data_IF_106624004448
#
_entry.id   IF_106624004448
#
_cell.length_a   1.000
_cell.length_b   1.000
_cell.length_c   1.000
_cell.angle_alpha   90.00
_cell.angle_beta   90.00
_cell.angle_gamma   90.00
#
_symmetry.space_group_name_H-M   'P 1'
#
loop_
_entity.id
_entity.type
_entity.pdbx_description
1 polymer ?
#
# COMPACT_ATOMS: atom_id res chain seq x y z
N UNK A 1 -0.42 37.56 55.81
CA UNK A 1 0.94 36.72 56.23
C UNK A 1 0.24 35.49 55.96
N UNK A 2 -1.04 35.09 56.39
CA UNK A 2 -1.48 33.56 56.15
C UNK A 2 -2.12 32.33 54.97
N UNK A 3 -1.99 33.61 54.30
CA UNK A 3 -2.44 32.57 52.94
C UNK A 3 -1.43 31.69 52.01
N UNK A 4 0.15 32.43 52.13
CA UNK A 4 1.51 31.98 51.62
C UNK A 4 1.47 30.46 52.33
N UNK A 5 1.36 30.21 53.59
CA UNK A 5 1.60 28.90 54.55
C UNK A 5 0.77 28.12 53.88
N UNK A 6 -0.71 28.30 53.37
CA UNK A 6 -1.93 27.32 53.20
C UNK A 6 -1.20 26.62 51.58
N UNK A 7 -0.45 28.17 51.00
CA UNK A 7 -0.56 27.50 49.24
C UNK A 7 0.86 26.53 49.25
N UNK A 8 1.86 26.73 50.27
CA UNK A 8 3.29 26.05 50.36
C UNK A 8 3.16 24.39 50.63
N UNK A 9 1.63 24.12 51.66
CA UNK A 9 1.26 23.08 52.49
C UNK A 9 0.37 22.29 51.28
N UNK A 10 -0.20 22.91 50.67
CA UNK A 10 -1.17 22.67 49.43
C UNK A 10 -0.39 22.14 47.88
N UNK A 11 1.09 22.73 47.80
CA UNK A 11 1.71 22.34 46.89
C UNK A 11 2.65 21.00 47.08
N UNK A 12 3.20 20.76 48.72
CA UNK A 12 3.77 19.71 49.28
C UNK A 12 2.74 18.39 48.97
N UNK A 13 1.41 18.24 49.14
CA UNK A 13 0.13 17.00 49.23
C UNK A 13 0.27 16.61 47.68
N UNK A 14 0.74 17.52 46.71
CA UNK A 14 0.10 17.31 45.30
C UNK A 14 1.35 16.51 44.71
N UNK A 15 2.22 16.82 45.28
CA UNK A 15 3.56 16.29 44.95
C UNK A 15 3.76 14.58 45.44
N UNK A 16 3.74 14.49 46.72
CA UNK A 16 3.30 13.35 47.48
C UNK A 16 2.72 12.25 46.80
N UNK A 17 1.60 12.56 46.28
CA UNK A 17 0.52 11.80 45.78
C UNK A 17 0.68 11.84 43.72
N UNK A 18 1.48 12.59 43.21
CA UNK A 18 2.06 12.06 42.19
C UNK A 18 2.78 11.24 41.42
N UNK A 19 3.95 11.45 42.43
CA UNK A 19 4.84 10.30 42.80
C UNK A 19 4.45 8.52 43.07
N UNK A 20 3.09 8.71 44.16
CA UNK A 20 2.86 7.42 44.33
C UNK A 20 2.09 6.72 43.08
N UNK A 21 1.48 7.42 42.39
CA UNK A 21 0.73 7.56 40.98
C UNK A 21 1.70 6.61 40.04
N UNK A 22 2.84 7.47 40.00
CA UNK A 22 4.00 7.47 39.09
C UNK A 22 4.23 5.93 39.42
N UNK A 23 5.35 5.47 41.03
CA UNK A 23 5.21 4.13 40.73
C UNK A 23 4.37 3.42 40.69
N UNK A 24 3.18 3.11 40.94
CA UNK A 24 1.59 2.28 40.65
C UNK A 24 1.81 2.12 39.38
N UNK A 25 1.56 3.30 38.58
CA UNK A 25 1.49 2.92 37.25
C UNK A 25 3.05 2.55 36.49
N UNK A 26 4.38 2.17 37.06
CA UNK A 26 5.95 1.78 36.51
C UNK A 26 5.42 0.47 37.43
N UNK A 27 4.79 -0.40 38.35
CA UNK A 27 4.73 -1.27 37.94
C UNK A 27 3.74 -2.73 37.34
N UNK A 28 2.70 -1.88 37.17
CA UNK A 28 2.22 -2.25 36.28
C UNK A 28 2.41 -2.63 34.64
N UNK A 29 3.86 -1.78 34.58
CA UNK A 29 4.19 -1.99 33.18
C UNK A 29 5.44 -3.26 33.22
N UNK A 30 5.32 -4.36 34.42
CA UNK A 30 6.33 -5.20 34.49
C UNK A 30 6.75 -6.34 34.02
N UNK A 31 5.52 -6.69 33.58
CA UNK A 31 5.16 -8.53 33.10
C UNK A 31 4.94 -8.46 31.48
N UNK A 32 5.31 -8.00 30.88
CA UNK A 32 5.25 -8.21 29.25
C UNK A 32 6.69 -8.47 28.94
N UNK A 33 7.64 -9.51 29.24
CA UNK A 33 8.73 -10.25 28.70
C UNK A 33 8.43 -11.80 28.89
N UNK A 34 8.79 -12.07 27.73
CA UNK A 34 8.94 -13.56 27.59
C UNK A 34 7.58 -14.19 26.69
N UNK A 35 8.02 -14.08 25.43
CA UNK A 35 7.74 -15.26 24.98
C UNK A 35 8.23 -14.88 23.12
N UNK A 36 9.62 -15.41 23.29
CA UNK A 36 10.14 -15.18 21.97
C UNK A 36 10.11 -16.53 21.40
N UNK A 37 9.27 -16.96 20.61
CA UNK A 37 9.15 -18.18 19.81
C UNK A 37 10.33 -18.17 18.58
N UNK A 38 10.84 -18.86 18.32
CA UNK A 38 11.51 -19.05 17.41
C UNK A 38 11.10 -19.82 16.29
N UNK A 39 10.46 -19.62 15.99
CA UNK A 39 9.63 -20.28 14.65
C UNK A 39 10.77 -20.27 13.41
N UNK A 40 10.97 -21.55 13.42
CA UNK A 40 11.86 -22.35 12.10
C UNK A 40 11.12 -22.40 11.02
N UNK A 41 11.37 -21.11 9.90
CA UNK A 41 10.68 -21.03 8.91
C UNK A 41 11.37 -22.20 8.20
N UNK A 42 10.87 -22.93 7.97
CA UNK A 42 10.87 -24.78 7.16
C UNK A 42 10.03 -23.87 5.65
N UNK A 43 11.09 -23.42 4.92
CA UNK A 43 10.19 -22.95 3.56
C UNK A 43 10.19 -24.41 2.60
N UNK A 44 9.26 -24.87 2.90
CA UNK A 44 9.30 -26.39 2.05
C UNK A 44 8.03 -25.73 0.70
N UNK A 45 9.14 -25.20 -0.08
CA UNK A 45 9.00 -25.33 -1.74
C UNK A 45 8.42 -26.66 -2.09
N UNK A 46 7.04 -27.18 -1.92
CA UNK A 46 6.45 -28.48 -2.47
C UNK A 46 6.48 -27.85 -3.71
N UNK A 47 6.98 -27.62 -4.88
CA UNK A 47 7.11 -28.36 -6.21
C UNK A 47 6.26 -29.12 -6.51
N UNK A 48 4.95 -29.62 -6.36
CA UNK A 48 3.97 -30.53 -7.01
C UNK A 48 4.69 -31.48 -8.11
N UNK A 49 5.10 -32.29 -8.60
CA UNK A 49 4.98 -33.07 -9.04
C UNK A 49 3.90 -33.85 -9.64
N UNK A 50 3.81 -33.42 -11.09
CA UNK A 50 2.50 -33.40 -11.78
C UNK A 50 1.75 -35.07 -11.61
N UNK A 51 0.91 -35.13 -10.65
CA UNK A 51 -0.10 -36.19 -10.46
C UNK A 51 -0.62 -36.30 -12.13
N UNK A 52 -0.09 -37.84 -12.47
CA UNK A 52 -0.49 -38.07 -13.72
C UNK A 52 -1.97 -38.56 -13.68
N UNK A 53 -2.78 -38.07 -12.98
CA UNK A 53 -4.37 -38.00 -13.49
C UNK A 53 -4.64 -36.68 -13.75
N UNK A 54 -4.71 -37.00 -15.17
CA UNK A 54 -4.90 -35.69 -15.82
C UNK A 54 -6.94 -35.06 -15.53
N UNK A 55 -6.74 -34.85 -14.39
CA UNK A 55 -8.32 -33.93 -14.45
C UNK A 55 -8.55 -33.24 -15.64
N UNK A 56 -10.11 -33.49 -16.92
CA UNK A 56 -10.06 -32.71 -17.38
C UNK A 56 -10.16 -31.15 -17.47
N UNK A 57 -9.38 -30.84 -17.97
CA UNK A 57 -9.27 -28.71 -17.94
C UNK A 57 -10.58 -28.45 -19.10
N UNK A 58 -11.21 -27.81 -18.20
CA UNK A 58 -12.21 -26.99 -19.07
C UNK A 58 -12.14 -25.67 -19.51
N UNK A 59 -11.45 -24.86 -18.96
CA UNK A 59 -10.51 -24.05 -19.93
C UNK A 59 -9.30 -23.59 -19.94
N UNK A 60 -8.86 -23.24 -21.13
CA UNK A 60 -7.80 -23.02 -22.05
C UNK A 60 -7.47 -21.92 -21.73
N UNK A 61 -6.69 -20.93 -21.40
CA UNK A 61 -5.92 -19.48 -21.77
C UNK A 61 -4.50 -19.93 -22.89
N UNK A 62 -4.63 -18.56 -23.38
CA UNK A 62 -3.51 -18.40 -24.57
C UNK A 62 -3.48 -16.70 -24.43
N UNK A 63 -2.20 -16.85 -23.74
CA UNK A 63 -1.74 -15.54 -23.13
C UNK A 63 -0.90 -14.50 -24.14
N UNK A 64 -0.88 -13.60 -24.31
CA UNK A 64 -0.61 -12.46 -25.32
C UNK A 64 0.12 -11.22 -24.37
N UNK A 65 1.34 -10.96 -24.93
CA UNK A 65 2.08 -9.55 -24.65
C UNK A 65 0.41 -8.32 -25.04
N UNK A 66 0.21 -7.84 -24.19
CA UNK A 66 -1.11 -6.47 -24.74
C UNK A 66 0.14 -5.25 -25.97
N UNK A 67 1.33 -5.32 -25.97
CA UNK A 67 2.02 -3.96 -26.58
C UNK A 67 2.10 -5.03 -27.55
N UNK A 68 2.99 -6.20 -27.43
CA UNK A 68 3.79 -6.28 -28.70
C UNK A 68 2.78 -7.18 -29.84
N UNK A 69 1.53 -8.17 -29.09
CA UNK A 69 0.69 -8.84 -29.48
C UNK A 69 1.28 -10.47 -29.96
N UNK A 70 2.37 -10.38 -28.92
CA UNK A 70 3.14 -11.92 -29.39
C UNK A 70 2.69 -12.51 -28.22
N UNK A 71 2.84 -14.30 -28.86
CA UNK A 71 2.26 -15.03 -27.42
C UNK A 71 3.00 -15.47 -26.63
N UNK A 72 2.95 -15.23 -25.00
CA UNK A 72 4.17 -15.46 -24.19
C UNK A 72 4.62 -16.90 -24.02
N UNK A 73 5.56 -17.00 -23.99
CA UNK A 73 6.08 -18.15 -23.96
C UNK A 73 7.06 -18.97 -23.23
N UNK A 74 7.39 -19.83 -22.66
CA UNK A 74 8.32 -20.15 -21.78
C UNK A 74 8.55 -19.04 -20.25
N UNK A 75 7.18 -19.16 -19.61
CA UNK A 75 7.14 -17.94 -18.40
C UNK A 75 6.23 -18.91 -17.24
N UNK A 76 6.78 -18.40 -16.33
CA UNK A 76 5.91 -18.30 -14.94
C UNK A 76 4.83 -17.74 -14.89
N UNK A 77 4.12 -17.98 -14.54
CA UNK A 77 2.59 -17.86 -14.35
C UNK A 77 1.73 -17.72 -12.77
N UNK A 78 1.60 -17.44 -12.32
CA UNK A 78 0.65 -17.17 -10.83
C UNK A 78 -0.26 -16.43 -11.21
N UNK A 79 -1.64 -17.22 -11.35
CA UNK A 79 -3.03 -17.37 -11.30
C UNK A 79 -3.80 -17.36 -9.88
N UNK A 80 -3.93 -15.79 -9.60
CA UNK A 80 -4.81 -15.61 -8.64
C UNK A 80 -6.71 -15.62 -9.08
N UNK A 81 -7.42 -16.83 -8.22
CA UNK A 81 -8.57 -17.44 -8.58
C UNK A 81 -9.58 -17.23 -7.04
N UNK A 82 -10.13 -16.20 -6.74
CA UNK A 82 -10.79 -15.94 -5.20
C UNK A 82 -10.15 -15.60 -4.23
N UNK A 83 -8.53 -14.68 -4.44
CA UNK A 83 -7.69 -14.87 -3.90
C UNK A 83 -6.55 -16.03 -3.53
N UNK A 84 -6.80 -17.16 -4.01
CA UNK A 84 -5.70 -17.85 -3.90
C UNK A 84 -4.98 -18.30 -5.10
N UNK A 85 -3.95 -18.53 -5.15
CA UNK A 85 -2.66 -18.36 -5.98
C UNK A 85 -2.20 -19.37 -6.52
N UNK A 86 -1.69 -19.94 -7.64
CA UNK A 86 -1.38 -21.26 -7.76
C UNK A 86 -0.01 -20.81 -8.92
N UNK A 87 0.79 -21.45 -8.92
CA UNK A 87 1.77 -21.29 -9.82
C UNK A 87 2.24 -22.19 -10.89
N UNK A 88 2.26 -21.73 -12.61
CA UNK A 88 2.43 -22.52 -13.58
C UNK A 88 3.71 -22.36 -14.59
N UNK A 89 4.48 -23.22 -15.14
CA UNK A 89 4.83 -22.93 -16.23
C UNK A 89 4.56 -23.24 -17.13
N UNK A 90 4.36 -22.42 -18.49
CA UNK A 90 4.06 -22.37 -19.41
C UNK A 90 5.12 -22.48 -20.69
N UNK A 91 5.52 -23.79 -21.13
CA UNK A 91 6.35 -24.15 -22.21
C UNK A 91 6.08 -23.21 -23.81
N UNK A 92 7.16 -23.30 -24.33
CA UNK A 92 6.71 -22.61 -25.84
C UNK A 92 5.78 -23.12 -26.28
N UNK A 93 4.85 -24.41 -26.77
CA UNK A 93 3.69 -24.84 -27.24
C UNK A 93 2.92 -24.76 -26.62
N UNK A 94 2.56 -24.90 -25.80
CA UNK A 94 1.56 -24.96 -24.37
C UNK A 94 0.54 -23.75 -24.40
N UNK A 95 -0.86 -24.26 -24.06
CA UNK A 95 -1.90 -23.12 -23.25
C UNK A 95 -1.72 -23.12 -22.16
N UNK A 96 -2.28 -22.60 -21.33
CA UNK A 96 -2.24 -23.04 -20.01
C UNK A 96 -4.09 -23.28 -19.40
N UNK A 97 -3.68 -24.67 -19.45
CA UNK A 97 -5.09 -25.45 -19.15
C UNK A 97 -5.20 -24.99 -17.76
N UNK A 98 -6.56 -24.78 -17.40
CA UNK A 98 -7.51 -24.63 -15.84
C UNK A 98 -8.46 -25.72 -15.82
N UNK A 99 -8.28 -26.19 -14.73
CA UNK A 99 -9.82 -27.64 -13.97
C UNK A 99 -10.43 -26.59 -13.18
N UNK A 100 -11.80 -25.77 -13.47
CA UNK A 100 -12.33 -24.41 -12.86
C UNK A 100 -13.51 -25.55 -12.54
N UNK A 101 -14.64 -25.32 -11.03
CA UNK A 101 -15.47 -25.22 -10.98
C UNK A 101 -16.51 -24.31 -11.75
N UNK A 102 -18.22 -24.77 -12.31
CA UNK A 102 -18.92 -24.33 -12.91
C UNK A 102 -19.32 -22.80 -12.19
N UNK A 103 -18.68 -21.64 -12.56
CA UNK A 103 -19.41 -20.42 -11.38
C UNK A 103 -18.87 -19.19 -12.30
N UNK A 104 -18.63 -18.16 -11.23
CA UNK A 104 -18.23 -16.84 -12.03
C UNK A 104 -16.75 -16.44 -10.62
N UNK A 105 -15.49 -16.16 -12.01
CA UNK A 105 -14.81 -15.84 -11.02
C UNK A 105 -13.51 -14.44 -11.79
N UNK A 106 -13.14 -13.95 -10.62
CA UNK A 106 -12.51 -12.75 -10.68
C UNK A 106 -11.04 -13.64 -10.96
N UNK A 107 -10.29 -13.08 -12.09
CA UNK A 107 -9.20 -14.26 -12.39
C UNK A 107 -8.26 -13.05 -12.33
N UNK A 108 -7.07 -12.79 -11.49
CA UNK A 108 -5.79 -12.24 -11.40
C UNK A 108 -4.87 -13.25 -11.71
N UNK A 109 -4.20 -12.81 -13.12
CA UNK A 109 -2.48 -13.27 -13.38
C UNK A 109 -1.72 -12.31 -13.58
N UNK A 110 -0.72 -12.55 -13.29
CA UNK A 110 0.83 -12.23 -12.96
C UNK A 110 2.10 -12.90 -13.87
N UNK A 111 2.64 -12.57 -14.42
CA UNK A 111 3.92 -13.42 -15.31
C UNK A 111 4.62 -13.13 -15.26
N UNK A 112 6.11 -14.18 -15.19
CA UNK A 112 7.52 -13.45 -15.38
C UNK A 112 8.15 -14.28 -15.84
N UNK A 113 9.18 -14.28 -16.83
CA UNK A 113 10.50 -15.00 -17.32
C UNK A 113 11.19 -15.49 -16.28
N UNK A 114 11.83 -16.73 -16.19
CA UNK A 114 12.79 -17.23 -15.68
C UNK A 114 13.92 -16.91 -15.33
N UNK A 115 14.67 -15.91 -15.99
CA UNK A 115 15.43 -15.11 -15.54
C UNK A 115 14.84 -13.99 -15.03
N UNK A 116 13.77 -13.18 -14.52
CA UNK A 116 13.45 -12.14 -13.76
C UNK A 116 12.75 -12.69 -12.33
N UNK A 117 13.39 -11.94 -11.88
CA UNK A 117 12.89 -11.56 -9.91
C UNK A 117 11.71 -11.10 -9.77
N UNK A 118 11.07 -10.35 -10.72
CA UNK A 118 9.84 -9.22 -11.12
C UNK A 118 9.00 -9.64 -11.92
N UNK A 119 7.67 -9.50 -11.56
CA UNK A 119 6.91 -9.41 -12.95
C UNK A 119 6.63 -9.01 -13.74
N UNK A 120 6.52 -9.20 -15.12
CA UNK A 120 6.70 -8.38 -16.29
C UNK A 120 5.65 -8.19 -16.50
N UNK A 121 4.32 -8.84 -16.43
CA UNK A 121 3.01 -8.70 -17.26
C UNK A 121 1.96 -8.85 -16.18
N UNK A 122 0.47 -8.19 -16.05
CA UNK A 122 -0.65 -8.49 -15.28
C UNK A 122 -1.76 -8.50 -16.38
N UNK A 123 -2.44 -9.04 -15.87
CA UNK A 123 -3.72 -9.00 -16.32
C UNK A 123 -5.03 -9.03 -15.31
N UNK A 124 -6.11 -8.61 -15.28
CA UNK A 124 -7.32 -8.68 -14.57
C UNK A 124 -8.55 -9.10 -15.61
N UNK A 125 -9.39 -10.11 -15.31
CA UNK A 125 -10.18 -10.55 -16.35
C UNK A 125 -11.66 -11.80 -15.36
N UNK A 126 -12.66 -11.13 -15.73
CA UNK A 126 -14.19 -11.51 -15.10
C UNK A 126 -14.18 -13.42 -16.49
N UNK A 127 -14.20 -14.01 -15.81
CA UNK A 127 -14.20 -15.44 -16.15
C UNK A 127 -16.51 -15.95 -15.74
N UNK A 128 -16.37 -16.70 -17.00
CA UNK A 128 -18.04 -17.44 -16.30
C UNK A 128 -17.42 -18.92 -16.53
N UNK A 129 -17.82 -19.83 -16.10
CA UNK A 129 -17.32 -21.40 -16.00
C UNK A 129 -18.24 -21.88 -16.21
N UNK A 130 -18.94 -22.78 -17.46
CA UNK A 130 -19.85 -23.46 -17.97
C UNK A 130 -19.59 -24.70 -18.49
N UNK A 131 -20.76 -25.84 -18.92
CA UNK A 131 -20.35 -27.23 -19.28
C UNK A 131 -19.35 -27.37 -20.38
N UNK A 132 -19.24 -26.55 -21.05
CA UNK A 132 -18.41 -26.38 -22.59
C UNK A 132 -17.14 -25.91 -22.23
N UNK A 133 -16.20 -26.81 -22.53
CA UNK A 133 -15.04 -26.40 -22.46
C UNK A 133 -14.56 -24.72 -23.16
N UNK A 134 -13.55 -24.11 -22.75
CA UNK A 134 -13.60 -22.72 -23.41
C UNK A 134 -12.22 -22.45 -23.90
N UNK A 135 -11.57 -21.57 -24.47
CA UNK A 135 -10.50 -21.23 -25.30
C UNK A 135 -10.62 -19.72 -25.14
N UNK A 136 -9.80 -18.86 -24.53
CA UNK A 136 -9.76 -17.51 -23.92
C UNK A 136 -8.23 -16.93 -24.24
N UNK A 137 -8.44 -16.03 -25.37
CA UNK A 137 -7.36 -15.48 -25.77
C UNK A 137 -7.29 -14.28 -24.38
N UNK A 138 -6.04 -13.70 -23.70
CA UNK A 138 -5.87 -12.94 -22.70
C UNK A 138 -4.86 -12.41 -22.96
N UNK A 139 -4.58 -10.61 -23.10
CA UNK A 139 -3.72 -9.69 -23.47
C UNK A 139 -3.08 -9.11 -21.98
N UNK A 140 -2.20 -9.40 -21.48
CA UNK A 140 -1.18 -9.26 -20.30
C UNK A 140 -0.79 -7.68 -20.43
N UNK A 141 -0.42 -6.79 -19.84
CA UNK A 141 -0.23 -5.57 -19.91
C UNK A 141 1.90 -5.81 -19.19
N UNK A 142 2.40 -4.92 -19.78
CA UNK A 142 3.71 -4.73 -19.31
C UNK A 142 3.63 -4.16 -18.23
N UNK A 143 4.35 -4.56 -16.64
CA UNK A 143 4.39 -4.15 -15.33
C UNK A 143 6.04 -4.00 -14.94
N UNK A 144 6.00 -3.34 -13.79
CA UNK A 144 7.02 -3.33 -12.84
C UNK A 144 6.44 -3.69 -11.77
N UNK A 145 7.88 -3.83 -10.22
CA UNK A 145 7.51 -3.52 -9.26
C UNK A 145 7.52 -2.35 -8.78
N UNK A 146 7.22 -1.77 -7.72
CA UNK A 146 7.41 -0.74 -6.99
C UNK A 146 7.60 -0.97 -5.49
N UNK A 147 8.91 -0.28 -5.17
CA UNK A 147 8.75 0.02 -3.55
C UNK A 147 9.18 1.70 -2.92
N UNK A 148 8.26 1.66 -2.17
CA UNK A 148 8.64 2.81 -1.26
C UNK A 148 8.53 2.73 -0.03
N UNK A 149 9.50 4.02 0.75
CA UNK A 149 8.43 4.77 1.96
C UNK A 149 8.70 6.11 2.09
N UNK A 150 8.13 6.64 3.14
CA UNK A 150 7.41 8.04 3.31
C UNK A 150 8.38 8.17 4.58
N UNK A 151 9.03 9.40 4.18
CA UNK A 151 10.18 9.87 5.38
C UNK A 151 9.19 11.66 5.45
N UNK A 152 9.86 11.90 6.74
CA UNK A 152 9.43 13.32 7.38
C UNK A 152 10.66 14.06 6.34
N UNK A 153 10.55 15.95 6.90
CA UNK A 153 11.73 16.66 6.37
C UNK A 153 13.03 16.49 6.98
N UNK A 154 12.92 15.22 8.10
CA UNK A 154 13.85 15.08 9.21
C UNK A 154 15.07 13.67 8.51
N UNK A 155 14.07 13.15 7.49
CA UNK A 155 14.31 12.23 7.26
C UNK A 155 14.24 10.73 8.49
N UNK A 156 13.34 11.42 9.17
CA UNK A 156 12.75 10.18 10.13
C UNK A 156 11.43 9.16 9.44
N UNK A 157 11.18 8.03 9.39
CA UNK A 157 9.94 7.38 8.66
C UNK A 157 9.06 7.40 9.39
N UNK A 158 7.55 7.58 8.46
CA UNK A 158 6.43 7.66 9.11
C UNK A 158 5.47 6.97 8.52
N UNK A 159 5.43 6.22 8.88
CA UNK A 159 3.86 5.07 9.42
C UNK A 159 2.65 5.36 8.78
N UNK A 160 2.37 4.26 8.58
CA UNK A 160 0.44 4.73 8.31
C UNK A 160 0.14 5.87 7.35
N UNK A 161 0.82 6.29 6.57
CA UNK A 161 0.62 7.55 5.30
C UNK A 161 -0.34 7.20 4.86
N UNK A 162 -0.98 8.12 4.70
CA UNK A 162 -2.59 7.89 3.38
C UNK A 162 -1.51 7.98 2.26
N UNK A 163 -1.48 7.13 1.07
CA UNK A 163 -1.28 6.92 0.02
C UNK A 163 -2.28 7.28 -1.38
N UNK A 164 -2.07 7.95 -2.11
CA UNK A 164 -2.58 8.22 -3.40
C UNK A 164 -1.24 7.80 -5.19
N UNK A 165 -2.10 7.29 -5.66
CA UNK A 165 -1.06 6.47 -7.34
C UNK A 165 -2.08 6.81 -8.11
N UNK A 166 -1.55 7.97 -8.89
CA UNK A 166 -1.53 8.55 -10.67
C UNK A 166 -0.99 7.91 -11.73
N UNK A 167 -1.20 6.79 -11.82
CA UNK A 167 -0.26 6.24 -13.00
C UNK A 167 -0.73 6.46 -14.95
N UNK A 168 0.03 6.40 -15.30
CA UNK A 168 -0.54 6.81 -17.43
C UNK A 168 -1.43 5.78 -17.62
N UNK A 169 -1.53 4.34 -17.02
CA UNK A 169 -2.05 3.71 -17.61
C UNK A 169 -3.38 2.81 -16.87
N UNK A 170 -4.63 2.78 -17.37
CA UNK A 170 -5.95 2.83 -16.85
C UNK A 170 -5.88 1.43 -16.31
N UNK A 171 -4.57 0.56 -15.84
CA UNK A 171 -5.16 -0.79 -15.15
C UNK A 171 -5.14 -1.12 -14.01
N UNK A 172 -6.38 -1.41 -13.52
CA UNK A 172 -7.32 -1.64 -12.54
C UNK A 172 -6.33 -3.09 -11.61
N UNK A 173 -5.33 -1.89 -11.12
CA UNK A 173 -4.29 -2.57 -9.86
C UNK A 173 -5.07 -2.51 -8.61
N UNK A 174 -4.42 -3.11 -7.55
CA UNK A 174 -5.32 -2.81 -5.79
C UNK A 174 -3.66 -2.15 -5.34
N UNK A 175 -4.09 -0.60 -5.29
CA UNK A 175 -3.00 0.08 -4.71
C UNK A 175 -3.49 -0.12 -3.43
N UNK A 176 -2.33 -0.01 -1.91
CA UNK A 176 -2.74 0.30 -0.71
C UNK A 176 -2.81 1.51 -0.72
N UNK A 177 -4.11 1.93 0.08
CA UNK A 177 -4.38 3.17 0.71
C UNK A 177 -3.69 3.84 1.78
N UNK A 178 -2.54 2.69 2.10
CA UNK A 178 -1.94 3.14 3.23
C UNK A 178 -0.38 2.52 3.36
N UNK A 179 0.73 3.25 3.89
CA UNK A 179 1.83 2.52 4.17
C UNK A 179 1.86 1.87 5.51
N UNK A 180 3.06 0.55 5.57
CA UNK A 180 2.85 -0.12 6.47
C UNK A 180 2.91 0.55 7.80
N UNK A 181 3.08 0.07 9.44
CA UNK A 181 4.06 0.68 10.14
C UNK A 181 5.40 0.48 10.08
N UNK A 182 6.08 0.36 9.01
CA UNK A 182 7.16 0.74 8.98
C UNK A 182 7.40 1.80 7.84
N UNK A 183 6.07 2.49 7.55
CA UNK A 183 6.64 3.63 6.59
C UNK A 183 6.53 2.80 5.27
N UNK A 184 6.56 2.11 4.96
CA UNK A 184 6.90 1.13 3.40
C UNK A 184 5.90 0.62 2.71
N UNK A 185 5.74 0.40 1.42
CA UNK A 185 4.78 0.20 0.27
C UNK A 185 5.45 -0.84 -0.71
N UNK A 186 4.85 -1.51 -0.69
CA UNK A 186 5.08 -2.55 -1.92
C UNK A 186 3.96 -3.08 -2.79
N UNK A 187 4.36 -3.22 -4.41
CA UNK A 187 3.75 -3.25 -5.08
C UNK A 187 4.30 -3.89 -6.11
N UNK A 188 3.60 -5.06 -6.55
CA UNK A 188 4.17 -6.31 -7.22
C UNK A 188 3.77 -6.51 -8.66
N UNK A 189 2.97 -5.68 -8.89
CA UNK A 189 2.32 -5.07 -10.45
C UNK A 189 1.53 -3.91 -10.45
N UNK A 190 3.00 -2.83 -11.31
CA UNK A 190 2.16 -1.77 -11.55
C UNK A 190 2.59 -1.01 -13.02
N UNK A 191 1.88 -0.72 -13.91
CA UNK A 191 1.66 -0.51 -15.13
C UNK A 191 3.38 0.13 -15.63
N UNK A 192 3.62 -0.11 -16.80
CA UNK A 192 4.84 0.39 -16.80
C UNK A 192 4.62 1.51 -17.34
N UNK A 193 5.22 2.77 -17.69
CA UNK A 193 4.67 4.24 -17.67
C UNK A 193 5.35 5.08 -16.66
N UNK A 194 4.92 6.30 -16.57
CA UNK A 194 4.79 7.16 -15.41
C UNK A 194 3.91 7.18 -14.27
N UNK A 195 3.87 7.02 -13.22
CA UNK A 195 3.30 7.38 -11.94
C UNK A 195 3.52 8.43 -11.38
N UNK A 196 2.29 9.21 -10.91
CA UNK A 196 2.89 10.47 -9.56
C UNK A 196 2.06 9.54 -8.11
N UNK A 197 3.19 9.35 -7.02
CA UNK A 197 2.82 9.13 -6.05
C UNK A 197 2.86 9.66 -5.10
N UNK A 198 1.66 10.12 -3.91
CA UNK A 198 0.99 11.11 -2.98
C UNK A 198 1.11 10.53 -1.65
N UNK A 199 1.63 10.95 -0.84
CA UNK A 199 1.46 10.39 0.16
C UNK A 199 1.45 12.02 1.33
N UNK A 200 0.15 11.42 2.49
CA UNK A 200 -0.35 12.55 3.22
C UNK A 200 -0.28 11.73 4.95
N UNK A 201 0.09 12.72 5.85
CA UNK A 201 0.08 12.60 7.15
C UNK A 201 0.32 13.89 7.99
N UNK A 202 -1.34 13.78 8.87
CA UNK A 202 -1.39 15.15 9.13
C UNK A 202 -1.43 16.08 8.49
N UNK A 203 -1.09 17.24 9.00
CA UNK A 203 -0.63 18.48 7.70
C UNK A 203 0.51 18.12 6.75
N UNK A 204 0.75 17.37 6.29
CA UNK A 204 1.71 17.46 5.57
C UNK A 204 2.03 16.07 4.83
N UNK A 205 2.05 16.96 3.17
CA UNK A 205 2.21 16.08 2.01
C UNK A 205 3.40 15.97 0.94
N UNK A 206 3.70 14.84 0.48
CA UNK A 206 4.39 14.88 -0.77
C UNK A 206 4.51 13.95 -1.48
N UNK A 207 4.76 14.32 -2.71
CA UNK A 207 4.55 13.48 -4.07
C UNK A 207 5.97 13.28 -5.01
N UNK A 208 6.00 12.31 -5.45
CA UNK A 208 7.24 11.76 -5.92
C UNK A 208 6.85 10.99 -7.43
N UNK A 209 7.79 11.34 -8.49
CA UNK A 209 6.95 11.09 -9.53
C UNK A 209 8.14 10.27 -10.13
N UNK A 210 7.81 9.33 -10.65
CA UNK A 210 8.73 7.85 -10.74
C UNK A 210 8.43 7.27 -12.08
N UNK A 211 8.79 6.41 -12.62
CA UNK A 211 8.87 5.86 -14.16
C UNK A 211 9.40 4.46 -13.73
N UNK A 212 7.97 3.81 -13.97
CA UNK A 212 7.94 2.32 -13.89
C UNK A 212 8.40 1.59 -14.83
N UNK A 213 9.34 0.23 -15.05
CA UNK A 213 9.63 -0.16 -15.97
C UNK A 213 9.74 -1.81 -15.96
N UNK A 214 9.38 -2.31 -16.95
CA UNK A 214 9.05 -3.73 -16.97
C UNK A 214 10.13 -4.73 -16.67
N UNK A 215 9.25 -5.46 -15.65
CA UNK A 215 10.17 -6.24 -15.09
C UNK A 215 11.32 -6.27 -13.96
N UNK A 216 11.40 -5.00 -13.90
CA UNK A 216 12.20 -4.24 -12.76
C UNK A 216 11.46 -4.03 -11.43
N UNK A 217 12.50 -3.21 -10.58
CA UNK A 217 11.55 -2.97 -9.00
C UNK A 217 12.38 -1.92 -9.36
N UNK A 218 11.40 -0.25 -8.95
CA UNK A 218 11.75 1.21 -9.05
C UNK A 218 11.73 0.98 -7.30
N UNK A 219 12.48 2.06 -6.80
CA UNK A 219 12.20 2.22 -5.04
C UNK A 219 11.91 4.19 -5.62
N UNK A 220 11.66 4.02 -4.31
CA UNK A 220 10.77 5.54 -4.38
C UNK A 220 10.96 6.08 -2.53
N UNK A 221 11.06 7.09 -2.23
CA UNK A 221 11.38 8.27 -1.26
C UNK A 221 10.39 9.30 -1.00
N UNK A 222 9.12 9.15 -0.76
CA UNK A 222 8.55 10.55 -0.73
C UNK A 222 8.73 11.29 0.51
N UNK A 223 8.95 12.31 0.70
CA UNK A 223 9.51 12.90 1.52
C UNK A 223 8.11 14.31 1.67
N UNK A 224 7.43 13.95 2.83
CA UNK A 224 6.64 14.64 3.23
C UNK A 224 7.21 16.68 3.44
N UNK A 225 6.52 17.49 2.99
CA UNK A 225 7.08 18.71 3.43
C UNK A 225 5.45 19.97 4.12
N UNK A 226 5.32 20.29 4.73
CA UNK A 226 4.53 20.98 5.93
C UNK A 226 4.12 22.05 5.05
N UNK A 227 5.34 22.58 4.67
CA UNK A 227 5.30 23.68 3.64
C UNK A 227 3.92 24.84 2.74
N UNK A 228 3.31 22.96 2.30
CA UNK A 228 2.25 23.17 1.13
C UNK A 228 0.87 23.29 1.35
N UNK A 229 0.73 23.23 2.86
CA UNK A 229 -0.35 23.28 3.22
C UNK A 229 -1.10 24.65 3.96
N UNK A 230 -0.13 25.30 4.24
CA UNK A 230 0.13 26.64 5.65
C UNK A 230 -0.30 27.89 4.80
N UNK A 231 -0.99 27.84 3.79
CA UNK A 231 -1.68 29.05 2.86
C UNK A 231 -2.70 29.83 3.67
N UNK A 232 -3.32 29.05 4.35
CA UNK A 232 -4.77 30.22 5.48
C UNK A 232 -4.80 30.70 6.34
N UNK A 233 -3.29 30.58 7.07
CA UNK A 233 -3.44 31.30 8.68
C UNK A 233 -3.75 32.50 8.48
N UNK A 234 -3.59 33.25 7.67
CA UNK A 234 -3.76 34.34 7.79
C UNK A 234 -5.31 35.00 8.26
N UNK A 235 -6.11 34.47 8.16
CA UNK A 235 -7.67 34.14 8.41
C UNK A 235 -8.43 34.15 9.22
N UNK A 236 -7.43 33.50 10.32
CA UNK A 236 -7.39 32.76 11.52
C UNK A 236 -6.86 33.56 12.59
N UNK A 237 -6.11 34.83 12.61
CA UNK A 237 -5.64 35.66 13.45
C UNK A 237 -6.81 36.33 14.14
N UNK A 238 -7.25 36.60 15.10
CA UNK A 238 -7.90 37.20 15.54
C UNK A 238 -7.86 38.79 15.62
N UNK A 239 -6.63 39.79 15.70
CA UNK A 239 -6.31 41.21 15.24
C UNK A 239 -7.12 40.94 13.84
N UNK A 240 -7.05 40.09 12.82
CA UNK A 240 -7.88 40.49 12.15
C UNK A 240 -8.98 40.81 12.18
N UNK A 241 -9.96 39.94 12.73
CA UNK A 241 -11.50 40.15 12.98
C UNK A 241 -11.87 41.00 14.26
N UNK A 242 -10.77 41.77 14.54
CA UNK A 242 -10.95 43.00 15.51
C UNK A 242 -10.79 44.61 14.64
N UNK A 243 -9.73 44.05 13.80
CA UNK A 243 -9.11 45.54 12.68
C UNK A 243 -10.42 45.43 12.08
N UNK A 244 -11.09 44.33 11.46
CA UNK A 244 -12.42 44.68 10.08
C UNK A 244 -13.71 44.95 11.36
N UNK A 245 -13.75 44.76 12.49
CA UNK A 245 -14.94 45.22 13.68
C UNK A 245 -14.47 46.39 14.08
N UNK A 246 -13.51 46.85 14.13
CA UNK A 246 -13.10 48.33 14.51
C UNK A 246 -13.42 49.12 12.92
N UNK A 247 -13.58 48.77 11.72
CA UNK A 247 -13.40 49.26 10.77
C UNK A 247 -14.81 49.65 10.42
N UNK A 248 -15.17 48.47 10.57
CA UNK A 248 -17.07 48.55 10.66
C UNK A 248 -17.52 49.38 11.67
N UNK A 249 -17.43 49.83 12.43
CA UNK A 249 -17.97 50.44 13.78
C UNK A 249 -17.55 52.30 13.01
N UNK A 250 -16.17 52.46 12.90
CA UNK A 250 -16.07 53.66 12.01
C UNK A 250 -16.54 54.04 11.01
N UNK A 251 -17.07 52.82 10.31
CA UNK A 251 -18.12 53.21 8.76
C UNK A 251 -19.32 53.51 9.13
N UNK A 252 -20.00 53.05 10.49
CA UNK A 252 -21.31 53.64 10.97
C UNK A 252 -21.43 54.63 11.12
N UNK A 253 -20.46 55.11 12.05
CA UNK A 253 -20.09 56.70 12.79
C UNK A 253 -19.93 57.60 11.73
N UNK A 254 -19.59 57.37 10.59
CA UNK A 254 -18.85 58.17 9.30
C UNK A 254 -20.69 58.57 8.70
N UNK A 255 -21.20 57.46 8.46
CA UNK A 255 -22.91 58.13 7.23
C UNK A 255 -23.55 58.71 8.29
#
# INVERSE_FOLDING_TARGET
MIITNKLIIMARNLTKNLIIILMLFLALLVPILVHAETSNVVESSNVAEPSSAVEPSNIVLTLFDAATKEPLKDIFVDIGVDGSFNQYYIETDNDLALSLDKGSYNIKILAKKPESDYYEYYSDLFLIVTDSPKVKIVFLHPVGSLYGIVKDNLDNVVAETELNFECSSVISADYPETSNKFGSFLLDAVPEGTCDISAIHEDSIGTERVVITKGKRTNVIIKLDTSLINNSKLFTNPYFLALALLLTVVLIILI
#
